data_IF_636427244416
#
_entry.id   IF_636427244416
#
_cell.length_a   1.000
_cell.length_b   1.000
_cell.length_c   1.000
_cell.angle_alpha   90.00
_cell.angle_beta   90.00
_cell.angle_gamma   90.00
#
_symmetry.space_group_name_H-M   'P 1'
#
loop_
_entity.id
_entity.type
_entity.pdbx_description
1 polymer ?
#
# COMPACT_ATOMS: atom_id res chain seq x y z
N UNK A 1 14.65 28.67 -37.14
CA UNK A 1 15.77 28.12 -35.59
C UNK A 1 14.80 27.94 -35.24
N UNK A 2 14.44 26.46 -35.21
CA UNK A 2 13.50 25.84 -34.50
C UNK A 2 14.05 25.05 -33.21
N UNK A 3 13.57 25.39 -31.98
CA UNK A 3 14.29 25.14 -30.47
C UNK A 3 13.82 23.43 -30.45
N UNK A 4 14.84 22.94 -30.50
CA UNK A 4 15.33 21.33 -30.25
C UNK A 4 14.44 21.27 -28.62
N UNK A 5 13.33 20.27 -28.98
CA UNK A 5 12.90 19.32 -27.48
C UNK A 5 13.49 18.26 -27.26
N UNK A 6 14.79 18.45 -27.22
CA UNK A 6 15.98 17.33 -26.95
C UNK A 6 15.69 17.52 -25.28
N UNK A 7 14.21 17.18 -25.03
CA UNK A 7 14.32 16.48 -23.02
C UNK A 7 13.67 14.94 -23.41
N UNK A 8 14.74 13.70 -23.71
CA UNK A 8 13.84 12.59 -23.59
C UNK A 8 13.30 12.24 -22.24
N UNK A 9 12.26 13.12 -21.90
CA UNK A 9 11.13 12.57 -20.78
C UNK A 9 11.87 12.22 -19.39
N UNK A 10 13.20 13.03 -18.99
CA UNK A 10 13.51 12.86 -17.45
C UNK A 10 12.25 12.97 -16.63
N UNK A 11 11.55 11.88 -16.53
CA UNK A 11 10.92 11.41 -15.34
C UNK A 11 12.04 11.60 -14.41
N UNK A 12 12.08 12.43 -13.48
CA UNK A 12 13.45 12.79 -12.52
C UNK A 12 12.42 12.07 -11.31
N UNK A 13 13.66 11.04 -11.12
CA UNK A 13 13.04 9.36 -10.23
C UNK A 13 13.67 10.32 -8.26
N UNK A 14 12.54 11.25 -8.43
CA UNK A 14 12.44 11.78 -6.94
C UNK A 14 10.98 11.47 -6.85
N UNK A 15 10.04 10.14 -6.96
CA UNK A 15 9.39 10.19 -5.82
C UNK A 15 9.98 9.42 -4.89
N UNK A 16 10.42 9.51 -3.64
CA UNK A 16 10.33 8.51 -2.98
C UNK A 16 9.52 8.07 -2.50
N UNK A 17 9.25 6.92 -2.80
CA UNK A 17 7.87 6.49 -2.55
C UNK A 17 7.94 6.00 -0.88
N UNK A 18 7.25 7.41 -0.30
CA UNK A 18 7.13 7.48 0.74
C UNK A 18 6.26 5.88 1.58
N UNK A 19 7.35 5.52 2.20
CA UNK A 19 6.81 4.04 2.46
C UNK A 19 5.56 3.72 3.37
N UNK A 20 4.38 3.09 1.78
CA UNK A 20 3.02 3.00 2.45
C UNK A 20 2.94 2.39 3.61
N UNK A 21 2.54 3.22 4.54
CA UNK A 21 2.23 2.75 5.84
C UNK A 21 0.88 2.23 6.16
N UNK A 22 0.69 1.09 6.63
CA UNK A 22 -0.34 0.53 7.02
C UNK A 22 -0.87 0.43 8.59
N UNK A 23 -1.95 1.33 8.80
CA UNK A 23 -2.33 1.31 10.60
C UNK A 23 -3.80 0.17 10.14
N UNK A 24 -3.47 -0.36 11.56
CA UNK A 24 -4.18 -1.35 11.79
C UNK A 24 -5.37 -0.48 12.72
N UNK A 25 -6.41 -1.34 12.29
CA UNK A 25 -7.84 -0.24 12.89
C UNK A 25 -8.51 -0.85 14.12
N UNK A 26 -7.76 -2.15 14.64
CA UNK A 26 -8.31 -2.72 15.70
C UNK A 26 -7.20 -2.61 16.75
N UNK A 27 -5.93 -2.76 16.55
CA UNK A 27 -5.14 -2.48 17.30
C UNK A 27 -3.96 -0.98 17.42
N UNK A 28 -4.30 -0.46 16.50
CA UNK A 28 -3.99 0.81 16.28
C UNK A 28 -2.10 0.94 15.71
N UNK A 29 -1.63 -0.37 15.46
CA UNK A 29 -0.76 -0.81 14.94
C UNK A 29 -0.11 0.07 13.56
N UNK A 30 1.15 0.31 13.73
CA UNK A 30 1.48 1.11 12.27
C UNK A 30 2.55 0.21 11.71
N UNK A 31 2.59 -0.07 10.43
CA UNK A 31 3.57 -1.04 10.17
C UNK A 31 4.03 -0.22 8.52
N UNK A 32 4.92 -1.23 8.21
CA UNK A 32 5.26 -0.56 6.45
C UNK A 32 4.48 -1.88 5.77
N UNK A 33 3.45 -1.20 4.65
CA UNK A 33 3.00 -2.41 3.90
C UNK A 33 3.61 -3.25 3.21
N UNK A 34 5.12 -3.10 2.99
CA UNK A 34 5.73 -4.31 2.42
C UNK A 34 5.93 -5.48 3.90
N UNK A 35 6.16 -5.32 4.24
CA UNK A 35 5.96 -6.24 5.80
C UNK A 35 4.75 -6.68 5.98
N UNK A 36 3.39 -6.23 5.87
CA UNK A 36 2.35 -6.31 5.72
C UNK A 36 1.96 -7.99 5.17
N UNK A 37 1.44 -9.23 6.14
CA UNK A 37 1.25 -10.19 5.29
C UNK A 37 -0.34 -9.93 4.71
N UNK A 38 -0.26 -10.67 3.30
CA UNK A 38 -1.87 -10.87 2.93
C UNK A 38 -1.82 -12.24 3.39
N UNK A 39 -3.13 -12.40 2.98
CA UNK A 39 -4.61 -13.67 3.19
C UNK A 39 -4.25 -14.05 1.89
N UNK A 40 -4.56 -15.91 1.67
CA UNK A 40 -4.51 -16.16 0.22
C UNK A 40 -5.99 -15.03 -0.66
N UNK A 41 -6.60 -14.40 0.00
CA UNK A 41 -7.51 -13.62 -0.82
C UNK A 41 -7.18 -12.54 -1.02
N UNK A 42 -6.03 -12.26 -0.35
CA UNK A 42 -5.23 -10.30 -1.19
C UNK A 42 -5.53 -9.51 -0.01
N UNK A 43 -6.48 -10.08 1.11
CA UNK A 43 -6.60 -8.78 2.50
C UNK A 43 -5.20 -8.41 3.10
N UNK A 44 -5.01 -7.50 3.53
CA UNK A 44 -4.28 -6.83 4.47
C UNK A 44 -4.13 -7.76 6.03
N UNK A 45 -3.29 -8.45 6.53
CA UNK A 45 -3.80 -9.08 7.39
C UNK A 45 -2.50 -8.29 8.66
N UNK A 46 -2.70 -7.77 9.64
CA UNK A 46 -2.34 -6.92 11.07
C UNK A 46 -0.63 -8.29 11.19
N UNK A 47 0.15 -8.00 11.08
CA UNK A 47 1.43 -8.72 12.08
C UNK A 47 1.16 -8.79 13.28
N UNK A 48 0.61 -7.55 14.00
CA UNK A 48 0.49 -7.55 15.48
C UNK A 48 -0.31 -8.55 16.16
N UNK A 49 -1.28 -8.14 15.64
CA UNK A 49 -3.18 -8.86 16.37
C UNK A 49 -3.42 -9.91 15.24
N UNK A 50 -3.24 -10.08 13.97
CA UNK A 50 -3.91 -10.83 12.99
C UNK A 50 -4.86 -10.50 12.20
N UNK A 51 -5.78 -9.63 12.89
CA UNK A 51 -6.04 -8.49 12.27
C UNK A 51 -6.41 -8.58 10.40
N UNK A 52 -7.64 -8.88 9.91
CA UNK A 52 -7.69 -8.64 8.42
C UNK A 52 -8.92 -8.07 8.17
N UNK A 53 -8.58 -6.60 7.33
CA UNK A 53 -10.20 -5.74 7.01
C UNK A 53 -10.16 -6.25 5.71
N UNK A 54 -10.92 -7.91 6.05
CA UNK A 54 -12.08 -8.60 4.93
C UNK A 54 -13.19 -7.65 4.39
N UNK A 55 -13.91 -7.81 3.62
CA UNK A 55 -15.18 -7.54 3.66
C UNK A 55 -16.10 -8.52 4.81
N UNK A 56 -16.68 -8.21 6.10
CA UNK A 56 -17.13 -8.81 6.97
C UNK A 56 -18.03 -9.61 6.57
N UNK A 57 -18.00 -10.49 6.45
CA UNK A 57 -19.43 -11.20 5.15
C UNK A 57 -20.29 -11.01 5.80
N UNK A 58 -21.06 -10.18 4.61
CA UNK A 58 -22.38 -9.86 4.67
C UNK A 58 -23.32 -11.80 4.67
N UNK A 59 -23.18 -12.52 5.49
CA UNK A 59 -23.64 -13.65 6.02
C UNK A 59 -25.28 -12.98 5.84
N UNK A 60 -25.88 -12.49 4.81
CA UNK A 60 -27.18 -12.22 4.44
C UNK A 60 -27.94 -13.98 4.57
N UNK A 61 -28.45 -14.27 6.14
CA UNK A 61 -28.95 -15.23 6.69
C UNK A 61 -30.30 -15.20 6.47
#
# INVERSE_FOLDING_TARGET
>A
MATDHSTPFDFDGETDPAPSTFRCPDCGETVRSTSVPYDALGYAVCPACSYSDGPEGVVDA
#
